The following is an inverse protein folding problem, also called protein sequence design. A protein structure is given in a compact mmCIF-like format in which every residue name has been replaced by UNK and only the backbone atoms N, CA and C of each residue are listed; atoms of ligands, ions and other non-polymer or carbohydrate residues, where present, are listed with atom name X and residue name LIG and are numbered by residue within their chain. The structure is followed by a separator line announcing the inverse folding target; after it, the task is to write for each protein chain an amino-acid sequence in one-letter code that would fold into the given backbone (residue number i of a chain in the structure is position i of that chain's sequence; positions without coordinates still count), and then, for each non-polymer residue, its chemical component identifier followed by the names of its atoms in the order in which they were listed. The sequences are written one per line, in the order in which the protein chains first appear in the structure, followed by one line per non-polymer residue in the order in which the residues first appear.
data_IF_030844271651
#
_entry.id   IF_030844271651
#
_cell.length_a   1.000
_cell.length_b   1.000
_cell.length_c   1.000
_cell.angle_alpha   90.00
_cell.angle_beta   90.00
_cell.angle_gamma   90.00
#
_symmetry.space_group_name_H-M   'P 1'
#
loop_
_entity.id
_entity.type
_entity.pdbx_description
1 polymer ?
#
# COMPACT_ATOMS: atom_id res chain seq x y z
N UNK A 1 24.53 -5.79 -6.61
CA UNK A 1 24.63 -6.82 -5.65
C UNK A 1 23.95 -7.45 -5.78
N UNK A 2 24.82 -8.94 -6.27
CA UNK A 2 24.16 -9.91 -5.36
C UNK A 2 24.29 -10.16 -4.82
N UNK A 3 22.96 -10.05 -3.66
CA UNK A 3 22.84 -10.69 -2.60
C UNK A 3 22.27 -12.54 -2.05
N UNK A 4 23.65 -12.95 -2.31
CA UNK A 4 23.35 -14.30 -1.59
C UNK A 4 22.34 -15.01 -0.99
N UNK A 5 22.19 -16.12 -1.22
CA UNK A 5 21.01 -16.55 -0.24
C UNK A 5 21.86 -16.55 1.44
N UNK A 6 23.09 -16.73 1.82
CA UNK A 6 23.67 -16.65 2.92
C UNK A 6 23.24 -14.85 3.73
N UNK A 7 22.37 -14.10 3.22
CA UNK A 7 22.23 -13.18 3.59
C UNK A 7 20.51 -12.71 3.56
N UNK A 8 19.80 -13.27 3.73
CA UNK A 8 18.10 -13.64 3.55
C UNK A 8 18.13 -12.59 5.01
N UNK A 9 18.66 -12.23 6.13
CA UNK A 9 18.44 -12.05 7.27
C UNK A 9 18.13 -10.64 7.12
N UNK A 10 18.75 -9.43 6.41
CA UNK A 10 18.74 -8.89 5.77
C UNK A 10 17.66 -7.93 4.78
N UNK A 11 16.20 -8.65 4.92
CA UNK A 11 15.12 -9.08 4.27
C UNK A 11 14.37 -8.43 5.20
N UNK A 12 14.70 -8.51 7.03
CA UNK A 12 13.92 -8.44 7.95
C UNK A 12 13.90 -6.80 7.79
N UNK A 13 14.94 -5.92 7.61
CA UNK A 13 14.51 -4.40 8.54
C UNK A 13 13.84 -3.90 7.59
N UNK A 14 14.21 -4.23 5.57
CA UNK A 14 13.06 -3.61 5.22
C UNK A 14 11.25 -3.74 5.23
N UNK A 15 11.40 -5.61 5.58
CA UNK A 15 9.58 -5.79 5.90
C UNK A 15 8.78 -4.90 7.36
N UNK A 16 9.92 -4.85 8.44
CA UNK A 16 9.94 -3.78 9.65
C UNK A 16 9.66 -2.43 9.32
N UNK A 17 9.91 -2.00 8.00
CA UNK A 17 9.86 -0.46 7.34
C UNK A 17 8.46 -0.23 7.17
N UNK A 18 8.08 -1.32 6.32
CA UNK A 18 6.78 -1.32 5.34
C UNK A 18 6.17 -1.88 6.31
N UNK A 19 5.93 -2.48 7.52
CA UNK A 19 5.22 -2.92 8.74
C UNK A 19 4.66 -1.65 9.32
N UNK A 20 5.94 -0.64 9.61
CA UNK A 20 5.91 0.43 10.41
C UNK A 20 5.05 1.32 9.60
N UNK A 21 5.34 1.90 8.85
CA UNK A 21 4.95 2.88 7.81
C UNK A 21 3.25 2.04 7.77
N UNK A 22 3.19 1.15 7.33
CA UNK A 22 1.44 0.31 7.19
C UNK A 22 0.78 0.69 7.99
N UNK A 23 1.83 0.57 9.52
CA UNK A 23 0.78 0.86 11.08
C UNK A 23 0.56 2.20 11.61
N UNK A 24 1.63 3.06 10.86
CA UNK A 24 1.27 4.26 10.82
C UNK A 24 0.40 5.20 10.00
N UNK A 25 0.02 4.93 9.21
CA UNK A 25 -1.09 5.26 8.17
C UNK A 25 -2.54 4.50 8.81
N UNK A 26 -2.37 3.41 9.84
CA UNK A 26 -3.81 3.11 9.87
C UNK A 26 -4.25 3.95 11.35
N UNK A 27 -3.42 4.26 11.71
CA UNK A 27 -3.34 4.76 13.28
C UNK A 27 -3.41 6.41 13.08
N UNK A 28 -3.49 6.96 11.80
CA UNK A 28 -3.41 8.09 11.76
C UNK A 28 -4.97 9.21 12.17
N UNK A 29 -4.56 10.26 12.92
CA UNK A 29 -5.84 11.16 13.93
C UNK A 29 -5.44 12.23 13.55
N UNK A 30 -6.56 12.49 12.52
CA UNK A 30 -6.80 13.52 11.67
C UNK A 30 -7.31 14.90 12.53
N UNK A 31 -6.59 15.78 12.73
CA UNK A 31 -6.45 17.25 13.01
C UNK A 31 -6.79 18.61 12.13
N UNK A 32 -8.18 18.98 11.64
CA UNK A 32 -8.61 19.58 11.15
C UNK A 32 -8.68 21.35 11.41
N UNK A 33 -7.91 22.24 10.69
CA UNK A 33 -8.77 23.46 11.39
C UNK A 33 -9.12 24.14 10.32
N UNK A 34 -9.80 24.44 9.80
CA UNK A 34 -10.57 25.37 9.08
C UNK A 34 -10.92 26.92 9.48
N UNK A 35 -10.35 27.92 8.45
CA UNK A 35 -10.50 29.61 8.90
C UNK A 35 -10.81 29.97 7.31
N UNK A 36 -11.86 30.27 7.00
CA UNK A 36 -12.47 31.25 5.71
C UNK A 36 -12.60 30.50 4.86
N UNK A 37 -12.41 28.64 4.69
CA UNK A 37 -12.58 28.21 3.37
C UNK A 37 -10.92 27.95 3.25
N UNK A 38 -10.41 27.80 3.81
CA UNK A 38 -8.43 28.03 3.69
C UNK A 38 -8.54 27.15 5.00
N UNK A 39 -7.66 25.72 5.29
CA UNK A 39 -7.21 25.56 6.28
C UNK A 39 -6.27 24.83 6.23
N UNK A 40 -5.51 24.37 7.86
CA UNK A 40 -4.40 23.46 7.58
C UNK A 40 -4.98 22.62 7.92
N UNK A 41 -4.40 21.13 7.66
CA UNK A 41 -4.77 19.83 8.35
C UNK A 41 -3.96 19.13 8.88
N UNK A 42 -3.23 19.07 10.23
CA UNK A 42 -1.98 18.64 10.77
C UNK A 42 -2.16 17.05 10.79
N UNK A 43 -2.04 16.75 9.75
CA UNK A 43 -1.76 15.30 9.14
C UNK A 43 -0.18 14.92 8.66
N UNK A 44 0.54 16.35 8.93
CA UNK A 44 1.84 15.26 8.03
C UNK A 44 3.12 14.75 8.54
N UNK A 45 3.35 14.85 9.60
CA UNK A 45 4.42 13.89 10.54
C UNK A 45 3.65 12.40 10.23
N UNK A 46 2.18 12.40 9.90
CA UNK A 46 1.87 10.46 10.15
C UNK A 46 2.04 9.87 8.91
N UNK A 47 1.13 10.69 7.51
CA UNK A 47 0.79 9.95 6.58
C UNK A 47 2.20 10.02 5.72
N UNK A 48 2.85 11.23 5.52
CA UNK A 48 4.05 11.67 4.65
C UNK A 48 5.45 10.33 5.29
N UNK A 49 5.31 10.36 6.73
CA UNK A 49 6.48 9.70 7.33
C UNK A 49 6.21 8.19 7.09
N UNK A 50 4.91 7.41 7.09
CA UNK A 50 4.16 6.29 6.75
C UNK A 50 4.84 6.05 4.72
N UNK A 51 4.62 6.73 4.41
CA UNK A 51 4.73 6.93 3.07
C UNK A 51 6.31 6.80 2.71
N UNK A 52 6.79 7.54 3.20
CA UNK A 52 8.83 7.58 2.75
C UNK A 52 9.17 6.07 3.85
N UNK A 53 8.60 5.89 4.84
CA UNK A 53 9.14 4.40 5.48
C UNK A 53 8.53 3.29 4.60
N UNK A 54 7.56 3.36 3.97
CA UNK A 54 7.04 2.10 3.15
C UNK A 54 7.74 2.28 1.76
N UNK A 55 7.58 3.52 0.70
CA UNK A 55 9.16 3.58 -0.02
C UNK A 55 10.48 3.06 0.41
N UNK A 56 10.91 3.20 1.17
CA UNK A 56 12.20 3.42 1.46
C UNK A 56 12.71 1.23 1.56
N UNK A 57 11.55 0.87 2.53
CA UNK A 57 11.36 -0.52 2.78
C UNK A 57 11.21 -0.96 1.42
N UNK A 58 10.12 -1.03 0.47
CA UNK A 58 10.24 -1.52 -0.92
C UNK A 58 11.57 -1.02 -1.83
N UNK A 59 12.18 0.40 -1.77
CA UNK A 59 13.48 0.23 -2.76
C UNK A 59 14.35 -0.78 -1.97
N UNK A 60 14.47 -1.54 -0.34
CA UNK A 60 15.64 -1.86 0.15
C UNK A 60 15.10 -3.46 -0.26
N UNK A 61 14.35 -3.25 -0.81
CA UNK A 61 13.37 -5.36 -1.19
C UNK A 61 14.24 -4.85 -2.75
N UNK A 62 13.71 -3.99 -3.51
CA UNK A 62 14.19 -3.96 -4.68
C UNK A 62 15.78 -4.27 -5.21
N UNK A 63 16.57 -4.22 -4.18
CA UNK A 63 18.05 -4.44 -4.34
C UNK A 63 18.45 -5.88 -4.34
N UNK A 64 17.24 -6.54 -3.95
CA UNK A 64 17.72 -8.14 -4.17
C UNK A 64 17.25 -8.51 -5.40
N UNK A 65 18.78 -9.52 -5.67
CA UNK A 65 18.02 -10.06 -7.13
C UNK A 65 17.46 -11.46 -7.13
N UNK A 66 16.29 -11.68 -7.00
CA UNK A 66 16.20 -13.06 -6.63
C UNK A 66 15.71 -13.50 -8.13
N UNK A 67 15.00 -13.03 -9.41
CA UNK A 67 14.82 -12.84 -10.59
C UNK A 67 14.47 -12.07 -11.19
N UNK A 68 14.36 -12.11 -12.56
CA UNK A 68 14.23 -10.83 -13.62
C UNK A 68 12.82 -10.16 -13.21
N UNK A 69 11.85 -11.11 -13.76
CA UNK A 69 10.50 -10.90 -12.99
C UNK A 69 10.06 -10.06 -11.55
N UNK A 70 10.77 -10.48 -10.66
CA UNK A 70 10.71 -10.27 -8.90
C UNK A 70 11.35 -8.58 -9.35
N UNK A 71 12.77 -8.57 -10.11
CA UNK A 71 13.01 -7.18 -10.08
C UNK A 71 12.30 -6.32 -10.96
N UNK A 72 11.77 -6.40 -11.83
CA UNK A 72 10.44 -5.61 -12.66
C UNK A 72 9.32 -4.92 -11.89
N UNK A 73 9.19 -6.21 -11.51
CA UNK A 73 7.92 -5.87 -10.25
C UNK A 73 7.89 -4.91 -9.30
N UNK A 74 9.30 -5.17 -8.49
CA UNK A 74 9.42 -4.67 -7.42
C UNK A 74 9.69 -2.91 -7.82
N UNK A 75 10.52 -3.02 -8.59
CA UNK A 75 10.61 -1.90 -9.72
C UNK A 75 9.59 -0.83 -9.75
N UNK A 76 8.39 -1.33 -10.24
CA UNK A 76 6.95 -0.81 -10.48
C UNK A 76 6.32 -0.57 -9.06
N UNK A 77 6.38 -1.36 -7.90
CA UNK A 77 5.73 -1.17 -6.78
C UNK A 77 6.86 0.37 -6.22
N UNK A 78 8.02 0.34 -6.35
CA UNK A 78 8.90 1.22 -6.10
C UNK A 78 8.26 2.53 -6.39
N UNK A 79 8.39 2.69 -7.68
CA UNK A 79 7.77 3.97 -8.60
C UNK A 79 6.58 4.45 -7.84
N UNK A 80 5.65 3.08 -7.96
CA UNK A 80 4.22 4.23 -7.48
C UNK A 80 4.24 4.35 -5.59
N UNK A 81 5.05 3.70 -5.18
CA UNK A 81 5.65 4.27 -3.68
C UNK A 81 6.06 5.42 -3.61
N UNK A 82 6.73 5.70 -4.55
CA UNK A 82 7.47 7.43 -4.66
C UNK A 82 6.57 7.79 -5.26
N UNK A 83 6.00 7.86 -5.77
CA UNK A 83 4.47 8.63 -6.33
C UNK A 83 3.51 9.06 -5.52
N UNK A 84 3.43 8.23 -4.47
CA UNK A 84 2.49 8.04 -3.30
C UNK A 84 2.97 8.81 -2.38
N UNK A 85 4.33 9.19 -2.26
CA UNK A 85 4.77 10.11 -1.20
C UNK A 85 4.76 11.72 -1.87
N UNK A 86 4.92 11.56 -2.80
CA UNK A 86 4.13 13.26 -3.48
C UNK A 86 2.47 13.05 -3.31
N UNK A 87 1.64 12.68 -3.49
CA UNK A 87 0.47 12.30 -3.75
C UNK A 87 0.07 12.78 -1.74
N UNK A 88 0.40 11.90 -1.30
CA UNK A 88 0.45 12.66 0.37
C UNK A 88 1.01 14.01 0.93
N UNK A 89 1.75 14.65 0.46
CA UNK A 89 2.39 15.87 0.45
C UNK A 89 1.09 16.83 -0.21
N UNK A 90 0.80 16.25 -1.59
CA UNK A 90 -0.41 17.53 -2.30
C UNK A 90 -1.78 17.45 -1.56
N UNK A 91 -2.44 15.99 -0.65
CA UNK A 91 -3.31 15.77 -0.29
C UNK A 91 -3.03 17.02 1.12
N UNK A 92 -2.02 17.40 1.64
CA UNK A 92 -1.42 18.39 3.09
C UNK A 92 -2.10 19.39 2.33
N UNK A 93 -2.60 20.06 1.56
CA UNK A 93 -3.28 21.19 0.73
C UNK A 93 -4.78 21.50 0.85
N UNK A 94 -5.31 22.12 1.21
CA UNK A 94 -6.81 22.14 1.36
C UNK A 94 -7.11 23.19 0.68
N UNK A 95 -7.65 22.85 -0.96
CA UNK A 95 -8.15 23.67 -1.84
C UNK A 95 -9.30 22.80 -2.70
N UNK A 96 -8.84 23.60 -3.66
CA UNK A 96 -10.46 23.14 -4.41
C UNK A 96 -9.35 22.70 -5.79
N UNK A 97 -10.14 21.07 -5.43
CA UNK A 97 -8.65 20.02 -6.47
C UNK A 97 -9.62 20.33 -7.82
N UNK A 98 -9.08 20.46 -9.01
CA UNK A 98 -9.22 20.80 -10.13
C UNK A 98 -9.80 19.38 -10.85
N UNK A 99 -10.75 18.85 -11.48
CA UNK A 99 -10.76 17.55 -11.81
C UNK A 99 -10.09 16.54 -12.65
N UNK A 100 -9.62 17.42 -13.52
CA UNK A 100 -7.86 16.68 -13.85
C UNK A 100 -7.01 16.16 -12.92
N UNK A 101 -6.72 16.69 -11.45
CA UNK A 101 -6.14 16.09 -10.53
C UNK A 101 -6.59 15.13 -9.75
N UNK A 102 -7.99 15.27 -9.83
CA UNK A 102 -8.70 14.26 -8.99
C UNK A 102 -8.73 13.39 -9.53
N UNK A 103 -9.07 13.36 -10.82
CA UNK A 103 -8.79 12.17 -12.12
C UNK A 103 -7.17 11.32 -11.80
N UNK A 104 -6.63 11.91 -11.69
CA UNK A 104 -5.34 11.43 -11.84
C UNK A 104 -4.75 10.97 -10.35
N UNK A 105 -5.38 11.96 -9.25
CA UNK A 105 -5.41 10.92 -8.21
C UNK A 105 -6.16 9.95 -8.02
N UNK A 106 -7.00 9.30 -8.42
CA UNK A 106 -8.09 8.10 -8.44
C UNK A 106 -7.40 7.19 -9.55
N UNK A 107 -6.68 7.34 -10.53
CA UNK A 107 -6.04 6.49 -11.25
C UNK A 107 -4.28 5.85 -10.41
N UNK A 108 -3.87 6.76 -9.81
CA UNK A 108 -3.28 6.37 -8.70
C UNK A 108 -3.48 5.84 -7.55
N UNK A 109 -4.49 6.12 -7.22
CA UNK A 109 -4.71 4.74 -5.54
C UNK A 109 -5.46 3.50 -6.66
N UNK A 110 -5.92 3.71 -8.23
CA UNK A 110 -5.79 2.14 -8.10
C UNK A 110 -4.54 1.41 -8.18
N UNK A 111 -3.57 2.44 -8.75
CA UNK A 111 -2.31 1.44 -9.03
C UNK A 111 -1.78 1.41 -7.80
N UNK A 112 -1.61 2.08 -6.64
CA UNK A 112 -1.42 1.72 -5.12
C UNK A 112 -1.78 0.62 -4.81
N UNK A 113 -3.35 -0.03 -5.09
CA UNK A 113 -3.96 -1.59 -4.88
C UNK A 113 -3.41 -2.11 -5.78
N UNK A 114 -3.02 -1.80 -7.00
CA UNK A 114 -2.47 -2.98 -7.74
C UNK A 114 -1.10 -3.35 -7.55
N UNK A 115 0.02 -2.67 -6.77
CA UNK A 115 1.44 -2.10 -6.51
C UNK A 115 0.78 -3.13 -5.34
N UNK A 116 0.10 -3.63 -4.26
CA UNK A 116 -0.24 -4.17 -3.24
C UNK A 116 -0.13 -5.81 -3.48
N UNK A 117 -0.63 -5.79 -4.45
CA UNK A 117 -1.06 -6.94 -5.20
C UNK A 117 0.36 -7.74 -5.68
N UNK A 118 0.73 -6.50 -6.70
CA UNK A 118 1.99 -6.93 -6.87
C UNK A 118 3.25 -7.26 -6.27
N UNK A 119 3.66 -6.49 -4.57
CA UNK A 119 4.30 -6.16 -4.09
C UNK A 119 4.05 -7.71 -3.24
N UNK A 120 3.29 -8.47 -3.11
CA UNK A 120 2.32 -9.68 -2.41
C UNK A 120 3.07 -10.60 -3.50
N UNK A 121 2.81 -10.56 -4.62
CA UNK A 121 3.25 -11.29 -5.73
C UNK A 121 4.81 -11.86 -5.20
N UNK A 122 5.30 -10.86 -5.50
CA UNK A 122 7.36 -10.52 -5.82
C UNK A 122 7.76 -11.01 -4.04
N UNK A 123 6.89 -11.24 -3.19
CA UNK A 123 7.24 -11.50 -1.72
C UNK A 123 6.75 -13.21 -1.94
N UNK A 124 6.03 -13.47 -2.00
CA UNK A 124 5.90 -15.13 -2.87
C UNK A 124 7.07 -15.47 -3.55
N UNK A 125 7.79 -14.67 -4.83
CA UNK A 125 8.46 -15.29 -5.67
C UNK A 125 9.87 -15.08 -4.40
N UNK A 126 10.13 -14.42 -3.91
CA UNK A 126 11.18 -14.09 -3.03
C UNK A 126 11.36 -15.56 -1.96
N UNK A 127 10.48 -16.13 -1.45
CA UNK A 127 10.05 -16.76 -0.17
C UNK A 127 10.32 -18.48 -1.17
N UNK A 128 10.10 -18.45 -2.57
CA UNK A 128 10.35 -19.40 -3.16
C UNK A 128 11.79 -19.80 -3.57
N UNK A 129 12.52 -18.71 -3.79
CA UNK A 129 14.05 -18.59 -3.71
C UNK A 129 14.71 -18.84 -2.60
N UNK A 130 14.19 -18.23 -1.68
CA UNK A 130 14.78 -18.00 -0.43
C UNK A 130 14.44 -19.72 0.08
N UNK A 131 13.43 -20.43 -0.47
CA UNK A 131 13.29 -22.13 0.03
C UNK A 131 12.41 -21.76 2.00
N UNK A 132 11.97 -20.47 1.69
CA UNK A 132 10.85 -20.31 2.86
C UNK A 132 9.48 -20.79 2.55
N UNK A 133 9.19 -22.03 2.45
CA UNK A 133 7.57 -22.50 1.65
C UNK A 133 6.38 -22.09 2.77
N UNK A 134 6.72 -22.05 3.88
CA UNK A 134 5.53 -21.89 4.57
C UNK A 134 5.19 -20.32 4.60
N UNK A 135 6.23 -19.28 4.39
CA UNK A 135 5.66 -18.01 4.07
C UNK A 135 5.72 -17.61 2.59
N UNK A 136 5.65 -18.11 2.17
CA UNK A 136 5.44 -18.23 0.54
C UNK A 136 3.54 -18.60 0.80
N UNK A 137 3.52 -19.49 0.94
CA UNK A 137 1.77 -19.89 1.37
C UNK A 137 1.09 -18.89 1.79
N UNK A 138 1.42 -18.18 3.09
CA UNK A 138 1.04 -16.89 3.41
C UNK A 138 1.07 -15.77 2.81
N UNK A 139 1.85 -15.60 1.88
CA UNK A 139 1.46 -14.26 0.82
C UNK A 139 0.88 -14.62 -0.05
N UNK A 140 1.08 -15.75 -0.50
CA UNK A 140 -0.50 -16.38 -1.03
C UNK A 140 -1.82 -16.33 -1.18
N UNK A 141 -2.27 -15.87 0.30
CA UNK A 141 -3.47 -16.00 1.10
C UNK A 141 -3.52 -14.41 1.05
N UNK A 142 -2.75 -13.74 1.95
CA UNK A 142 -2.60 -12.17 2.04
C UNK A 142 -2.33 -11.72 0.28
N UNK A 143 -1.99 -12.32 -0.59
CA UNK A 143 -2.46 -11.97 -2.31
C UNK A 143 -3.84 -11.76 -2.40
N UNK A 144 -4.27 -12.88 -2.32
CA UNK A 144 -6.31 -13.24 -2.51
C UNK A 144 -6.60 -12.31 -1.74
N UNK A 145 -6.25 -12.27 -0.26
CA UNK A 145 -7.02 -10.86 0.63
C UNK A 145 -7.32 -9.83 -0.21
N UNK A 146 -5.81 -9.39 -0.81
CA UNK A 146 -6.03 -8.28 -0.68
C UNK A 146 -7.03 -8.09 -2.44
N UNK A 147 -6.45 -9.13 -2.96
CA UNK A 147 -7.82 -9.10 -4.36
C UNK A 147 -9.32 -8.83 -4.10
N UNK A 148 -9.69 -10.05 -3.34
CA UNK A 148 -11.29 -9.89 -3.16
C UNK A 148 -11.33 -9.17 -2.28
N UNK A 149 -10.82 -8.43 -1.11
CA UNK A 149 -10.94 -7.83 -0.27
C UNK A 149 -11.11 -6.28 -0.70
N UNK A 150 -9.94 -5.41 -1.32
CA UNK A 150 -9.60 -4.58 -1.43
C UNK A 150 -9.32 -4.38 -3.13
N UNK A 151 -8.53 -4.95 -3.95
CA UNK A 151 -8.33 -4.66 -5.24
C UNK A 151 -9.55 -4.40 -5.94
N UNK A 152 -10.53 -5.68 -5.84
CA UNK A 152 -11.81 -6.11 -6.67
C UNK A 152 -13.09 -4.95 -6.57
N UNK A 153 -13.15 -4.49 -4.76
CA UNK A 153 -14.44 -4.05 -4.36
C UNK A 153 -13.58 -2.36 -4.37
N UNK A 154 -12.86 -1.87 -3.97
CA UNK A 154 -12.25 -0.42 -4.49
C UNK A 154 -11.55 -0.44 -5.89
N UNK A 155 -11.31 -0.82 -6.54
CA UNK A 155 -11.18 -0.80 -7.71
C UNK A 155 -11.90 -0.60 -8.96
N UNK A 156 -13.39 -1.27 -8.31
CA UNK A 156 -14.52 -0.73 -9.13
C UNK A 156 -15.33 0.28 -8.98
N UNK A 157 -14.75 0.79 -7.35
CA UNK A 157 -15.35 1.96 -7.33
C UNK A 157 -14.77 3.39 -7.83
N UNK A 158 -13.33 3.01 -7.91
CA UNK A 158 -12.12 4.06 -8.03
C UNK A 158 -12.75 3.83 -9.82
N UNK A 159 -13.04 3.02 -10.50
CA UNK A 159 -13.21 2.82 -11.95
C UNK A 159 -14.77 3.80 -12.31
N UNK A 160 -15.70 3.63 -10.88
CA UNK A 160 -17.18 4.42 -11.23
C UNK A 160 -16.94 5.82 -10.91
N UNK A 161 -16.53 5.74 -9.83
CA UNK A 161 -16.02 7.62 -9.53
C UNK A 161 -15.39 8.06 -10.64
N UNK A 162 -13.78 7.63 -11.54
CA UNK A 162 -13.50 8.09 -13.01
C UNK A 162 -14.32 8.25 -13.96
N UNK A 163 -15.14 7.02 -13.79
CA UNK A 163 -16.19 7.66 -15.03
C UNK A 163 -17.41 8.62 -14.66
N UNK A 164 -17.61 8.78 -13.50
CA UNK A 164 -18.51 9.94 -13.08
C UNK A 164 -18.03 11.49 -12.85
N UNK A 165 -16.49 11.25 -12.80
CA UNK A 165 -15.79 12.85 -12.87
C UNK A 165 -15.80 13.04 -14.44
N UNK A 166 -15.39 11.93 -15.72
CA UNK A 166 -14.94 11.91 -17.04
C UNK A 166 -16.86 12.39 -17.56
N UNK A 167 -17.74 12.26 -16.77
CA UNK A 167 -19.52 12.79 -17.32
C UNK A 167 -19.57 14.08 -16.63
N UNK A 168 -19.00 14.86 -15.87
CA UNK A 168 -19.37 15.80 -15.08
C UNK A 168 -20.72 15.41 -13.99
N UNK A 169 -20.50 14.24 -13.42
CA UNK A 169 -21.72 13.33 -12.83
C UNK A 169 -21.28 13.55 -11.19
N UNK A 170 -22.26 13.71 -10.77
CA UNK A 170 -22.11 12.96 -8.61
C UNK A 170 -21.78 11.79 -8.49
N UNK A 171 -21.07 11.10 -7.74
CA UNK A 171 -21.07 9.97 -7.66
C UNK A 171 -21.08 9.63 -6.12
N UNK A 172 -22.62 9.31 -5.23
CA UNK A 172 -22.21 9.18 -4.18
C UNK A 172 -22.79 7.98 -3.44
N UNK A 173 -22.53 6.98 -2.31
CA UNK A 173 -22.91 5.93 -2.12
C UNK A 173 -23.12 6.38 -0.66
N UNK A 174 -24.54 6.33 -0.34
CA UNK A 174 -24.58 6.79 1.25
C UNK A 174 -24.57 5.11 1.97
N UNK A 175 -23.63 5.09 2.40
CA UNK A 175 -23.41 3.38 3.07
C UNK A 175 -24.20 3.21 4.57
N UNK A 176 -25.03 4.22 5.09
CA UNK A 176 -25.34 4.32 6.03
C UNK A 176 -24.68 3.76 7.64
N UNK A 177 -25.18 3.48 8.58
CA UNK A 177 -24.07 2.98 9.67
C UNK A 177 -23.50 1.34 9.13
N UNK A 178 -23.68 0.95 8.35
CA UNK A 178 -22.98 -0.39 7.89
C UNK A 178 -22.08 -0.47 7.39
N UNK A 179 -21.47 0.75 7.05
CA UNK A 179 -19.86 1.08 7.26
C UNK A 179 -19.10 0.77 8.05
N UNK A 180 -19.76 0.58 9.25
CA UNK A 180 -18.86 -0.05 10.59
C UNK A 180 -18.99 -1.46 10.56
N UNK A 181 -19.81 -2.02 9.65
CA UNK A 181 -19.10 -3.67 9.69
C UNK A 181 -17.94 -3.32 8.24
N UNK A 182 -17.42 -2.60 7.03
CA UNK A 182 -17.13 -3.03 6.22
C UNK A 182 -15.56 -2.40 6.94
N UNK A 183 -15.10 -1.21 8.04
CA UNK A 183 -14.22 -1.69 8.35
C UNK A 183 -13.24 -2.56 9.16
N UNK A 184 -14.27 -3.63 9.84
CA UNK A 184 -13.49 -4.86 10.55
C UNK A 184 -13.24 -5.61 8.78
N UNK A 185 -14.17 -5.78 8.28
CA UNK A 185 -13.85 -6.70 7.11
C UNK A 185 -12.68 -6.48 6.53
N UNK A 186 -12.12 -4.99 6.37
CA UNK A 186 -11.05 -3.84 5.68
C UNK A 186 -9.85 -4.20 6.67
N UNK A 187 -9.49 -4.60 7.54
CA UNK A 187 -8.54 -4.69 8.27
C UNK A 187 -7.63 -6.43 8.40
N UNK A 188 -8.70 -6.72 7.47
CA UNK A 188 -8.28 -8.54 7.43
C UNK A 188 -7.31 -9.11 6.77
N UNK A 189 -7.01 -8.30 4.93
CA UNK A 189 -5.74 -8.29 4.54
C UNK A 189 -4.44 -7.49 5.54
N UNK A 190 -4.70 -6.02 6.16
CA UNK A 190 -3.73 -5.96 6.66
C UNK A 190 -3.23 -6.46 7.87
N UNK A 191 -4.08 -7.13 8.52
CA UNK A 191 -3.58 -7.81 9.72
C UNK A 191 -2.65 -9.12 9.28
N UNK A 192 -3.21 -9.82 8.21
CA UNK A 192 -2.50 -10.60 7.37
C UNK A 192 -1.06 -10.59 6.60
N UNK A 193 -1.13 -9.11 6.20
CA UNK A 193 -0.18 -8.71 5.97
C UNK A 193 1.39 -8.42 7.09
N UNK A 194 0.86 -8.30 8.08
CA UNK A 194 1.30 -8.09 9.24
C UNK A 194 2.15 -9.72 10.05
N UNK A 195 0.92 -10.46 9.84
CA UNK A 195 1.33 -12.06 10.21
C UNK A 195 2.01 -12.37 9.30
N UNK A 196 2.33 -12.10 7.80
CA UNK A 196 3.52 -12.68 6.80
C UNK A 196 4.88 -12.42 6.98
N UNK A 197 4.87 -10.92 6.75
CA UNK A 197 5.93 -10.13 7.33
C UNK A 197 6.30 -10.51 8.72
N UNK A 198 5.64 -10.71 9.57
CA UNK A 198 6.20 -11.66 11.27
C UNK A 198 6.75 -13.46 11.01
N UNK A 199 5.96 -13.97 10.28
CA UNK A 199 5.97 -15.34 9.67
C UNK A 199 7.73 -15.53 8.96
N UNK A 200 7.74 -14.73 8.25
CA UNK A 200 8.76 -15.03 7.33
C UNK A 200 10.28 -14.35 8.09
N UNK A 201 10.00 -13.64 9.16
CA UNK A 201 10.88 -13.19 9.86
C UNK A 201 11.53 -14.22 10.58
N UNK A 202 10.35 -14.92 11.43
CA UNK A 202 10.80 -15.87 12.68
C UNK A 202 11.52 -17.32 11.72
N UNK A 203 11.10 -17.56 10.32
CA UNK A 203 11.55 -18.23 10.08
C UNK A 203 12.88 -18.50 8.89
N UNK A 204 13.37 -17.45 8.65
CA UNK A 204 14.81 -16.30 8.17
C UNK A 204 15.55 -16.50 9.77
N UNK A 205 15.01 -16.62 10.53
CA UNK A 205 16.22 -16.45 12.23
C UNK A 205 16.08 -18.16 12.30
N UNK A 206 15.49 -19.34 12.01
CA UNK A 206 15.54 -20.66 12.00
C UNK A 206 17.23 -20.98 11.67
#
# INVERSE_FOLDING_TARGET
MVIGPENIRSVIKPLRLIFWGGLLWILDFKVSQTVNGTGFQFDILNDTLAAVLVAWGVLSLARFSVSDRYTWWMKAVWVVSVIAIVNTIHDHFIYDVPEGIAFLQLVLELASLIAIVVFCTAMGWFCAWAGLERSGQSWAVTRILFIVIYLVPLGLFYLIAAGAILTGKFFNINLGPEWTLLIVVFFIPMIHLFMSTSRMAKEVEK
#
